data_IF_146101397647
#
_entry.id   IF_146101397647
#
_cell.length_a   1.000
_cell.length_b   1.000
_cell.length_c   1.000
_cell.angle_alpha   90.00
_cell.angle_beta   90.00
_cell.angle_gamma   90.00
#
_symmetry.space_group_name_H-M   'P 1'
#
loop_
_entity.id
_entity.type
_entity.pdbx_description
1 polymer ?
#
# COMPACT_ATOMS: atom_id res chain seq x y z
N UNK A 1 37.92 21.86 -11.63
CA UNK A 1 37.34 21.37 -12.47
C UNK A 1 35.86 21.62 -12.04
N UNK A 2 35.07 22.44 -13.34
CA UNK A 2 33.64 22.20 -12.56
C UNK A 2 32.89 21.13 -13.70
N UNK A 3 32.06 20.16 -12.70
CA UNK A 3 31.49 19.12 -13.63
C UNK A 3 30.14 19.67 -13.65
N UNK A 4 30.09 20.20 -15.11
CA UNK A 4 28.75 20.47 -15.23
C UNK A 4 27.30 19.44 -15.55
N UNK A 5 26.67 18.94 -14.86
CA UNK A 5 25.34 18.36 -14.98
C UNK A 5 24.91 19.05 -15.71
N UNK A 6 24.56 17.77 -16.87
CA UNK A 6 23.09 17.89 -18.17
C UNK A 6 21.78 18.15 -16.98
N UNK A 7 20.61 19.46 -17.90
CA UNK A 7 19.32 19.09 -17.44
C UNK A 7 18.87 17.98 -17.39
N UNK A 8 19.10 17.26 -18.42
CA UNK A 8 18.44 15.69 -18.47
C UNK A 8 19.07 14.85 -17.63
N UNK A 9 20.64 15.14 -17.16
CA UNK A 9 20.97 14.10 -15.97
C UNK A 9 20.42 14.81 -14.48
N UNK A 10 20.12 15.88 -14.20
CA UNK A 10 19.01 16.70 -13.29
C UNK A 10 17.89 15.77 -13.36
N UNK A 11 17.09 15.78 -14.29
CA UNK A 11 15.58 15.44 -14.32
C UNK A 11 15.43 13.46 -14.27
N UNK A 12 16.79 13.06 -14.32
CA UNK A 12 16.44 11.75 -14.28
C UNK A 12 17.19 11.68 -12.84
N UNK A 13 17.69 12.04 -12.26
CA UNK A 13 18.16 12.25 -10.56
C UNK A 13 16.85 12.35 -9.89
N UNK A 14 15.99 13.10 -10.44
CA UNK A 14 14.79 13.57 -9.74
C UNK A 14 13.66 12.33 -9.61
N UNK A 15 13.33 11.94 -11.03
CA UNK A 15 12.70 10.87 -11.36
C UNK A 15 12.77 9.57 -10.56
N UNK A 16 14.57 9.05 -10.02
CA UNK A 16 14.58 7.96 -9.20
C UNK A 16 14.10 8.14 -7.92
N UNK A 17 14.42 9.63 -7.21
CA UNK A 17 14.01 10.42 -6.00
C UNK A 17 12.62 9.65 -5.81
N UNK A 18 11.92 10.25 -6.84
CA UNK A 18 10.24 10.11 -6.98
C UNK A 18 10.25 8.55 -6.63
N UNK A 19 10.52 8.06 -7.33
CA UNK A 19 10.35 6.12 -7.65
C UNK A 19 10.58 5.54 -6.27
N UNK A 20 11.73 6.02 -5.51
CA UNK A 20 12.43 5.96 -4.45
C UNK A 20 10.85 6.09 -3.36
N UNK A 21 10.65 7.30 -2.78
CA UNK A 21 9.70 7.72 -2.34
C UNK A 21 7.97 6.85 -2.31
N UNK A 22 7.80 6.62 -3.78
CA UNK A 22 6.87 6.12 -4.08
C UNK A 22 6.88 4.82 -3.84
N UNK A 23 7.80 4.18 -3.84
CA UNK A 23 8.48 2.45 -3.69
C UNK A 23 8.00 2.09 -2.24
N UNK A 24 8.53 3.48 -1.33
CA UNK A 24 8.55 3.20 0.47
C UNK A 24 6.89 3.37 0.30
N UNK A 25 6.47 3.92 0.06
CA UNK A 25 5.54 4.31 0.75
C UNK A 25 4.34 2.90 0.18
N UNK A 26 4.26 2.49 -0.91
CA UNK A 26 3.64 1.61 -0.94
C UNK A 26 3.94 0.05 -0.45
N UNK A 27 5.53 0.37 -0.29
CA UNK A 27 5.74 -1.07 0.56
C UNK A 27 5.38 -1.09 1.83
N UNK A 28 5.36 0.47 2.53
CA UNK A 28 4.58 0.40 4.04
C UNK A 28 3.11 0.20 4.03
N UNK A 29 2.66 0.32 3.19
CA UNK A 29 1.01 0.05 2.97
C UNK A 29 0.48 -1.41 2.96
N UNK A 30 2.28 -2.55 1.81
CA UNK A 30 1.72 -3.73 1.72
C UNK A 30 2.18 -4.21 3.36
N UNK A 31 3.02 -3.73 4.14
CA UNK A 31 3.48 -4.22 5.21
C UNK A 31 2.06 -4.39 6.41
N UNK A 32 1.38 -3.11 6.24
CA UNK A 32 -0.18 -2.99 6.97
C UNK A 32 -0.58 -4.03 6.36
N UNK A 33 -0.87 -4.57 5.28
CA UNK A 33 -1.48 -5.36 4.90
C UNK A 33 -0.97 -6.67 5.19
N UNK A 34 -0.09 -7.00 5.31
CA UNK A 34 0.96 -8.24 5.77
C UNK A 34 0.21 -8.62 7.11
N UNK A 35 0.87 -7.66 8.37
CA UNK A 35 0.43 -7.62 9.71
C UNK A 35 -1.05 -7.89 10.05
N UNK A 36 -1.90 -7.33 9.06
CA UNK A 36 -3.69 -8.16 9.07
C UNK A 36 -3.41 -8.89 8.74
N UNK A 37 -3.10 -10.03 7.73
CA UNK A 37 -2.78 -11.12 7.15
C UNK A 37 -2.33 -12.22 8.46
N UNK A 38 -1.41 -11.92 8.90
CA UNK A 38 -0.54 -12.87 9.98
C UNK A 38 -1.39 -12.86 11.19
N UNK A 39 -2.74 -11.92 11.22
CA UNK A 39 -3.13 -12.01 12.86
C UNK A 39 -4.58 -12.11 12.64
N UNK A 40 -5.26 -12.82 11.54
CA UNK A 40 -6.37 -13.23 11.25
C UNK A 40 -7.21 -14.22 11.92
N UNK A 41 -6.39 -15.23 12.41
CA UNK A 41 -6.27 -16.14 13.18
C UNK A 41 -6.95 -15.61 14.96
N UNK A 42 -6.06 -14.22 15.26
CA UNK A 42 -6.20 -13.84 16.31
C UNK A 42 -7.41 -12.48 16.69
N UNK A 43 -7.65 -12.24 15.53
CA UNK A 43 -8.65 -11.51 14.91
C UNK A 43 -10.18 -11.70 15.44
N UNK A 44 -9.84 -13.43 14.19
CA UNK A 44 -11.19 -13.85 14.21
C UNK A 44 -11.79 -14.46 15.05
N UNK A 45 -11.16 -14.94 16.40
CA UNK A 45 -11.09 -15.81 17.14
C UNK A 45 -12.43 -15.08 17.95
N UNK A 46 -13.92 -16.54 18.12
CA UNK A 46 -14.81 -15.44 18.60
C UNK A 46 -15.04 -15.87 20.62
N UNK A 47 -14.07 -16.50 20.92
CA UNK A 47 -13.84 -17.20 21.98
C UNK A 47 -13.15 -15.93 22.69
N UNK A 48 -12.40 -15.14 22.46
CA UNK A 48 -11.52 -14.02 23.15
C UNK A 48 -12.12 -12.55 22.60
N UNK A 49 -12.42 -12.32 24.08
CA UNK A 49 -12.90 -10.84 24.04
C UNK A 49 -12.14 -9.65 23.61
N UNK A 50 -11.00 -9.39 24.21
CA UNK A 50 -9.76 -8.55 24.26
C UNK A 50 -9.01 -9.58 24.03
N UNK A 51 -8.18 -8.92 22.42
CA UNK A 51 -7.27 -9.08 21.69
C UNK A 51 -5.84 -8.98 22.06
N UNK A 52 -5.42 -8.18 22.29
CA UNK A 52 -4.53 -6.99 23.07
C UNK A 52 -4.27 -6.78 21.75
N UNK A 53 -4.64 -6.98 20.51
CA UNK A 53 -4.40 -6.27 19.24
C UNK A 53 -4.66 -4.74 19.23
N UNK A 54 -3.94 -4.04 19.45
CA UNK A 54 -4.36 -2.14 19.88
C UNK A 54 -3.29 -1.69 18.30
N UNK A 55 -4.26 -0.95 18.19
CA UNK A 55 -3.44 0.35 17.02
C UNK A 55 -2.00 0.37 17.35
N UNK A 56 -1.34 0.41 18.61
CA UNK A 56 0.36 0.54 19.23
C UNK A 56 0.69 -0.58 18.69
N UNK A 57 -0.16 -1.73 19.34
CA UNK A 57 0.49 -3.32 18.95
C UNK A 57 0.89 -3.50 17.30
N UNK A 58 -0.19 -3.46 16.55
CA UNK A 58 -0.23 -3.39 14.95
C UNK A 58 0.82 -2.36 14.20
N UNK A 59 1.07 -1.30 14.44
CA UNK A 59 1.85 -0.42 14.08
C UNK A 59 3.54 -0.75 14.32
N UNK A 60 3.83 -1.41 15.75
CA UNK A 60 5.43 -2.01 16.01
C UNK A 60 5.10 -3.34 14.97
N UNK A 61 4.75 -4.45 15.21
CA UNK A 61 4.99 -4.89 13.81
C UNK A 61 4.91 -4.48 12.77
N UNK A 62 4.12 -3.73 12.23
CA UNK A 62 4.33 -2.71 10.95
C UNK A 62 6.02 -2.29 10.42
N UNK A 63 6.41 -1.27 11.68
CA UNK A 63 7.27 -0.91 11.09
C UNK A 63 8.66 -2.28 11.71
N UNK A 64 8.74 -2.99 11.96
CA UNK A 64 9.40 -4.31 12.05
C UNK A 64 9.63 -5.22 10.82
N UNK A 65 8.28 -5.10 10.48
CA UNK A 65 7.84 -5.68 8.62
C UNK A 65 8.43 -4.93 7.47
N UNK A 66 8.12 -3.54 7.84
CA UNK A 66 8.87 -2.76 6.94
C UNK A 66 10.17 -2.72 7.19
N UNK A 67 11.08 -2.45 7.81
CA UNK A 67 12.37 -2.32 8.11
C UNK A 67 13.20 -3.67 7.76
N UNK A 68 12.48 -4.81 7.76
CA UNK A 68 13.07 -6.23 7.38
C UNK A 68 12.55 -5.94 5.92
N UNK A 69 12.05 -5.19 5.47
CA UNK A 69 12.03 -5.42 3.92
C UNK A 69 12.64 -4.22 3.10
N UNK A 70 13.42 -3.40 3.67
CA UNK A 70 13.47 -2.19 3.44
C UNK A 70 14.84 -1.01 3.74
N UNK A 71 15.44 -2.08 4.62
CA UNK A 71 16.51 -1.29 5.75
C UNK A 71 16.52 -0.48 5.99
N UNK A 72 14.88 0.57 6.58
CA UNK A 72 14.93 1.52 7.00
C UNK A 72 13.55 2.00 8.26
N UNK A 73 14.08 2.29 9.04
CA UNK A 73 13.40 2.69 10.31
C UNK A 73 12.19 3.86 10.13
N UNK A 74 11.18 3.71 10.50
CA UNK A 74 9.98 4.33 10.46
C UNK A 74 9.33 4.67 11.80
N UNK A 75 8.76 6.40 11.83
CA UNK A 75 7.77 6.47 13.22
C UNK A 75 6.54 7.38 12.84
N UNK A 76 5.58 6.92 13.03
CA UNK A 76 4.46 7.95 13.50
C UNK A 76 4.63 9.24 13.73
N UNK A 77 5.67 9.52 14.41
CA UNK A 77 6.29 11.05 14.61
C UNK A 77 6.89 12.16 13.40
N UNK A 78 7.30 10.76 12.44
CA UNK A 78 7.70 11.42 11.08
C UNK A 78 6.51 12.06 10.54
N UNK A 79 5.47 11.86 10.69
CA UNK A 79 4.16 12.59 10.16
C UNK A 79 4.22 14.30 10.01
N UNK A 80 5.11 14.97 11.30
CA UNK A 80 5.60 16.01 11.91
C UNK A 80 6.92 16.63 10.71
N UNK A 81 7.12 15.64 9.94
CA UNK A 81 8.56 15.81 9.41
C UNK A 81 8.56 17.08 8.42
N UNK A 82 9.41 18.43 8.20
CA UNK A 82 9.62 18.89 6.96
C UNK A 82 10.06 17.86 5.54
N UNK A 83 10.86 16.88 6.13
CA UNK A 83 11.71 16.07 5.25
C UNK A 83 10.18 15.22 4.58
N UNK A 84 9.71 15.22 3.38
CA UNK A 84 8.58 15.04 1.92
C UNK A 84 8.40 13.17 2.86
N UNK A 85 9.52 12.62 2.58
CA UNK A 85 9.72 11.21 2.40
C UNK A 85 9.29 10.73 3.92
N UNK A 86 9.64 11.06 4.91
CA UNK A 86 9.40 10.87 6.42
C UNK A 86 8.15 11.44 6.24
N UNK A 87 7.87 12.70 6.38
CA UNK A 87 6.15 13.16 6.46
C UNK A 87 5.03 11.94 5.80
N UNK A 88 5.32 11.89 4.84
CA UNK A 88 4.58 10.35 3.92
C UNK A 88 4.97 9.64 4.65
N UNK A 89 5.45 8.79 4.77
CA UNK A 89 5.78 7.47 5.80
C UNK A 89 5.05 7.70 7.26
N UNK A 90 5.36 8.56 7.90
CA UNK A 90 4.62 8.70 9.15
C UNK A 90 3.17 9.11 9.34
N UNK A 91 2.69 9.82 8.06
CA UNK A 91 1.06 10.07 7.78
C UNK A 91 0.49 8.86 7.67
N UNK A 92 1.16 7.91 6.82
CA UNK A 92 0.70 6.89 6.30
C UNK A 92 0.49 5.85 7.68
N UNK A 93 2.25 5.61 8.61
CA UNK A 93 1.82 5.24 9.53
C UNK A 93 0.93 5.13 10.76
N UNK A 94 0.74 6.59 10.82
CA UNK A 94 -0.22 6.93 11.82
C UNK A 94 -1.64 7.09 11.58
N UNK A 95 -2.36 7.03 10.14
CA UNK A 95 -3.55 6.68 9.29
C UNK A 95 -3.74 5.05 9.31
N UNK A 96 -2.63 4.40 9.84
CA UNK A 96 -3.02 2.70 10.24
C UNK A 96 -3.49 2.50 11.32
N UNK A 97 -2.21 3.39 12.17
CA UNK A 97 -2.86 3.25 14.12
C UNK A 97 -4.29 3.47 13.70
N UNK A 98 -4.53 4.47 13.50
CA UNK A 98 -5.79 5.01 13.99
C UNK A 98 -7.06 4.14 13.22
N UNK A 99 -6.68 3.45 11.70
CA UNK A 99 -7.78 2.71 11.24
C UNK A 99 -8.07 1.11 12.60
N UNK A 100 -6.99 1.14 12.92
CA UNK A 100 -7.08 -0.24 13.98
C UNK A 100 -7.31 0.47 15.42
N UNK A 101 -7.35 1.63 16.01
CA UNK A 101 -8.35 2.31 16.95
C UNK A 101 -9.88 2.07 16.94
N UNK A 102 -10.36 2.73 15.74
CA UNK A 102 -11.64 2.83 15.46
C UNK A 102 -12.22 0.80 15.17
N UNK A 103 -11.42 0.15 14.99
CA UNK A 103 -11.78 -0.99 15.03
C UNK A 103 -11.88 -1.89 15.83
N UNK A 104 -11.30 -1.48 17.09
CA UNK A 104 -11.36 -1.62 18.19
C UNK A 104 -12.33 -2.86 18.82
N UNK A 105 -13.84 -1.99 18.83
CA UNK A 105 -14.95 -2.76 19.07
C UNK A 105 -15.52 -3.89 18.20
N UNK A 106 -15.07 -3.97 16.96
CA UNK A 106 -15.62 -5.14 16.08
C UNK A 106 -14.36 -6.21 16.27
N UNK A 107 -12.87 -6.09 16.26
CA UNK A 107 -11.62 -6.61 16.72
C UNK A 107 -11.81 -7.77 17.90
N UNK A 108 -12.15 -6.67 18.81
CA UNK A 108 -12.44 -7.47 20.33
C UNK A 108 -14.16 -8.23 20.51
N UNK A 109 -14.97 -8.04 19.67
CA UNK A 109 -15.86 -8.76 19.71
C UNK A 109 -16.14 -10.20 20.21
N UNK A 110 -16.73 -10.33 20.93
CA UNK A 110 -16.61 -11.83 21.47
C UNK A 110 -18.00 -12.40 20.36
N UNK A 111 -18.25 -13.70 20.82
CA UNK A 111 -19.47 -14.47 20.14
C UNK A 111 -19.06 -14.43 18.24
N UNK A 112 -18.33 -13.91 17.96
CA UNK A 112 -17.93 -13.34 15.98
C UNK A 112 -16.88 -13.92 15.63
N UNK A 113 -17.00 -15.21 14.44
CA UNK A 113 -15.85 -14.98 14.05
C UNK A 113 -15.38 -14.62 13.13
N UNK A 114 -16.01 -14.45 11.74
CA UNK A 114 -15.68 -13.59 11.12
C UNK A 114 -15.70 -12.21 10.74
N UNK A 115 -14.81 -11.59 11.23
CA UNK A 115 -15.37 -10.12 11.36
C UNK A 115 -14.80 -9.21 10.36
N UNK A 116 -14.94 -9.23 9.22
CA UNK A 116 -14.40 -8.71 8.07
C UNK A 116 -13.22 -7.23 8.37
N UNK A 117 -12.06 -7.70 9.25
CA UNK A 117 -11.24 -7.16 9.55
C UNK A 117 -9.98 -7.53 8.43
N UNK A 118 -9.89 -7.31 7.48
CA UNK A 118 -9.14 -8.25 6.26
C UNK A 118 -8.35 -7.14 5.50
N UNK A 119 -7.25 -7.71 5.09
CA UNK A 119 -5.52 -6.76 4.44
C UNK A 119 -6.61 -5.79 3.65
N UNK A 120 -7.35 -6.05 2.71
CA UNK A 120 -7.92 -5.14 1.47
C UNK A 120 -9.28 -3.94 2.25
N UNK A 121 -9.53 -4.13 3.46
CA UNK A 121 -10.77 -3.51 3.90
C UNK A 121 -9.98 -2.46 5.02
N UNK A 122 -8.97 -2.77 5.55
CA UNK A 122 -7.81 -2.06 6.28
C UNK A 122 -6.92 -0.73 5.32
N UNK A 123 -6.45 -1.70 4.34
CA UNK A 123 -5.60 -0.78 3.38
C UNK A 123 -6.39 0.22 2.70
N UNK A 124 -7.60 0.14 2.15
CA UNK A 124 -8.29 0.69 1.89
C UNK A 124 -8.61 2.32 2.80
N UNK A 125 -8.89 1.36 3.74
CA UNK A 125 -9.30 2.63 4.71
C UNK A 125 -8.16 3.71 5.11
N UNK A 126 -6.84 2.87 5.65
CA UNK A 126 -5.60 3.24 5.86
C UNK A 126 -4.92 4.74 4.57
N UNK A 127 -5.62 4.13 3.02
CA UNK A 127 -5.10 4.86 2.44
C UNK A 127 -5.99 6.35 2.26
N UNK A 128 -7.46 5.73 2.20
CA UNK A 128 -8.69 7.46 2.33
C UNK A 128 -7.80 8.16 3.53
N UNK A 129 -7.86 7.45 4.49
CA UNK A 129 -7.22 8.94 6.01
C UNK A 129 -6.18 9.31 5.11
N UNK A 130 -4.61 8.52 4.46
CA UNK A 130 -3.71 9.05 4.41
C UNK A 130 -4.05 9.89 3.35
N UNK A 131 -4.72 9.71 2.22
CA UNK A 131 -5.29 10.94 1.17
C UNK A 131 -5.43 12.21 1.88
N UNK A 132 -6.44 12.09 2.55
CA UNK A 132 -6.85 13.09 3.64
C UNK A 132 -5.91 14.39 4.28
N UNK A 133 -5.11 13.28 4.92
CA UNK A 133 -3.77 14.20 5.48
C UNK A 133 -2.81 14.33 4.63
N UNK A 134 -2.20 14.27 3.94
CA UNK A 134 -1.57 14.28 2.75
C UNK A 134 -2.17 15.68 1.76
N UNK A 135 -3.27 15.80 1.75
CA UNK A 135 -3.50 16.57 0.50
C UNK A 135 -3.97 16.60 -0.49
N UNK A 136 -3.71 17.56 -1.19
CA UNK A 136 -3.27 17.91 -2.84
C UNK A 136 -1.87 17.32 -3.83
N UNK A 137 -2.20 16.28 -4.51
CA UNK A 137 -1.27 15.76 -5.40
C UNK A 137 -0.78 14.57 -4.89
N UNK A 138 -1.37 13.75 -3.36
CA UNK A 138 -0.97 12.44 -2.78
C UNK A 138 -1.99 11.97 -3.14
N UNK A 139 -1.98 10.77 -3.65
CA UNK A 139 -3.10 9.38 -3.90
C UNK A 139 -2.33 8.02 -3.64
N UNK A 140 -3.16 7.52 -2.61
CA UNK A 140 -2.73 5.74 -2.40
C UNK A 140 -4.10 4.82 -2.06
N UNK A 141 -3.87 4.16 -3.26
CA UNK A 141 -4.79 3.28 -3.22
C UNK A 141 -4.31 1.62 -3.80
N UNK A 142 -5.13 0.73 -2.98
CA UNK A 142 -4.94 -0.62 -3.81
C UNK A 142 -6.13 -0.75 -5.30
N UNK A 143 -5.82 -1.21 -6.35
CA UNK A 143 -6.23 -1.60 -7.46
C UNK A 143 -5.95 -2.69 -7.90
N UNK A 144 -7.26 -3.32 -9.32
CA UNK A 144 -7.28 -4.83 -9.55
C UNK A 144 -7.92 -4.73 -11.03
N UNK A 145 -7.51 -5.42 -11.48
CA UNK A 145 -8.28 -5.73 -13.22
C UNK A 145 -9.65 -6.36 -12.51
N UNK A 146 -9.94 -7.32 -11.80
CA UNK A 146 -10.72 -8.19 -11.02
C UNK A 146 -10.84 -7.56 -9.52
N UNK A 147 -11.40 -6.52 -9.81
CA UNK A 147 -11.65 -5.97 -8.38
C UNK A 147 -13.41 -5.96 -7.68
N UNK A 148 -13.44 -6.29 -6.37
CA UNK A 148 -14.62 -6.49 -5.29
C UNK A 148 -14.84 -5.40 -5.05
N UNK A 149 -14.26 -3.75 -5.10
CA UNK A 149 -14.63 -3.46 -4.26
C UNK A 149 -14.64 -2.16 -5.40
N UNK A 150 -15.48 -1.08 -5.45
CA UNK A 150 -15.68 -0.52 -7.01
C UNK A 150 -14.63 0.95 -6.23
N UNK A 151 -14.29 0.85 -5.96
CA UNK A 151 -13.08 1.69 -5.12
C UNK A 151 -11.88 1.71 -5.36
N UNK A 152 -11.44 0.35 -5.94
CA UNK A 152 -10.49 -0.13 -6.36
C UNK A 152 -10.17 -0.38 -8.14
N UNK A 153 -11.08 0.03 -8.39
CA UNK A 153 -11.30 0.13 -10.18
C UNK A 153 -9.74 0.88 -10.72
N UNK A 154 -9.54 0.11 -11.83
CA UNK A 154 -8.19 0.93 -12.19
C UNK A 154 -8.42 2.07 -13.22
N UNK A 155 -7.74 3.25 -13.04
CA UNK A 155 -7.88 3.53 -14.28
C UNK A 155 -6.95 2.95 -15.45
N UNK A 156 -6.91 4.12 -16.88
CA UNK A 156 -6.52 3.74 -18.21
C UNK A 156 -4.68 3.29 -17.73
N UNK A 157 -3.54 4.30 -16.58
CA UNK A 157 -2.82 4.19 -16.90
C UNK A 157 -2.48 2.59 -15.87
N UNK A 158 -3.47 2.67 -14.80
CA UNK A 158 -3.22 1.79 -13.92
C UNK A 158 -3.60 0.28 -14.70
N UNK A 159 -4.66 0.64 -15.54
CA UNK A 159 -5.31 -1.16 -16.01
C UNK A 159 -3.92 -1.10 -17.13
N UNK A 160 -2.92 -0.50 -17.68
CA UNK A 160 -2.17 -0.86 -18.77
C UNK A 160 -0.59 -1.90 -17.74
N UNK A 161 -0.82 -1.14 -16.22
CA UNK A 161 0.34 -1.46 -15.79
C UNK A 161 0.43 -2.63 -14.92
N UNK A 162 -1.14 -2.89 -14.53
CA UNK A 162 -1.61 -4.27 -14.23
C UNK A 162 -1.69 -5.34 -15.10
N UNK A 163 -1.86 -5.09 -16.32
CA UNK A 163 -1.69 -6.00 -17.55
C UNK A 163 -0.18 -6.44 -17.96
N UNK A 164 0.92 -5.39 -17.61
CA UNK A 164 2.11 -5.59 -17.97
C UNK A 164 2.70 -6.57 -16.66
N UNK A 165 2.59 -6.34 -15.19
CA UNK A 165 2.62 -6.97 -14.30
C UNK A 165 2.45 -8.16 -14.47
N UNK A 166 1.55 -8.85 -15.48
CA UNK A 166 0.80 -10.42 -15.64
C UNK A 166 1.89 -10.99 -16.54
N UNK A 167 2.46 -10.63 -17.06
CA UNK A 167 3.39 -10.79 -18.39
C UNK A 167 4.58 -12.04 -18.07
N UNK A 168 4.61 -13.34 -18.63
CA UNK A 168 5.82 -13.98 -18.23
C UNK A 168 7.26 -13.62 -18.27
N UNK A 169 7.34 -12.73 -17.90
CA UNK A 169 8.70 -12.20 -17.79
C UNK A 169 9.07 -10.99 -17.00
N UNK A 170 8.13 -10.57 -16.64
CA UNK A 170 7.94 -9.16 -15.51
C UNK A 170 8.89 -9.40 -14.35
N UNK A 171 9.81 -8.75 -13.79
CA UNK A 171 10.39 -9.35 -12.18
C UNK A 171 9.60 -9.25 -11.63
N UNK A 172 9.10 -9.90 -10.67
CA UNK A 172 8.87 -10.15 -9.67
C UNK A 172 9.09 -8.69 -8.34
N UNK A 173 8.12 -8.12 -7.98
CA UNK A 173 8.62 -7.27 -6.98
C UNK A 173 8.93 -5.55 -7.36
N UNK A 174 9.09 -5.72 -8.78
CA UNK A 174 9.67 -4.64 -9.00
C UNK A 174 8.61 -3.56 -9.24
N UNK A 175 8.63 -2.14 -9.22
CA UNK A 175 7.41 -1.28 -9.50
C UNK A 175 7.30 -0.84 -10.52
N UNK A 176 6.45 0.09 -11.03
CA UNK A 176 7.07 0.81 -12.19
C UNK A 176 6.34 2.27 -11.94
N UNK A 177 6.95 3.66 -12.35
CA UNK A 177 6.49 4.66 -12.92
C UNK A 177 6.46 5.49 -13.58
N UNK A 178 5.78 7.07 -13.60
CA UNK A 178 6.01 7.99 -14.79
C UNK A 178 5.84 9.16 -14.33
N UNK A 179 5.93 10.45 -15.23
CA UNK A 179 5.64 11.64 -14.60
C UNK A 179 4.74 12.09 -15.34
N UNK A 180 3.58 12.54 -15.01
CA UNK A 180 2.44 12.88 -15.39
C UNK A 180 1.98 14.06 -15.66
N UNK A 181 1.87 14.76 -16.67
CA UNK A 181 1.66 16.33 -16.53
C UNK A 181 0.42 16.47 -16.73
N UNK A 182 -0.43 17.06 -15.90
CA UNK A 182 -1.80 17.79 -16.03
C UNK A 182 -2.19 18.50 -16.75
N UNK A 183 -3.60 18.49 -17.02
CA UNK A 183 -3.63 19.50 -18.23
C UNK A 183 -3.39 21.33 -17.46
N UNK A 184 -3.86 21.40 -16.28
CA UNK A 184 -2.92 22.58 -15.51
C UNK A 184 -1.88 22.85 -15.88
N UNK A 185 -0.89 21.89 -16.28
CA UNK A 185 0.31 22.18 -16.10
C UNK A 185 1.11 21.85 -14.98
N UNK A 186 0.68 21.51 -13.71
CA UNK A 186 1.63 21.09 -13.38
C UNK A 186 1.62 19.40 -13.00
N UNK A 187 2.72 18.70 -12.39
CA UNK A 187 3.41 17.16 -12.78
C UNK A 187 3.17 16.52 -11.35
N UNK A 188 3.16 15.41 -11.87
CA UNK A 188 2.71 14.14 -10.46
C UNK A 188 3.41 13.43 -11.27
N UNK A 189 4.29 12.17 -10.23
CA UNK A 189 4.66 11.04 -9.96
C UNK A 189 3.82 9.86 -9.86
N UNK A 190 3.49 9.29 -10.84
CA UNK A 190 2.86 7.74 -10.85
C UNK A 190 3.19 6.77 -10.78
N UNK A 191 3.06 5.87 -10.10
CA UNK A 191 4.35 4.30 -9.05
C UNK A 191 3.15 3.32 -8.79
N UNK A 192 3.70 1.83 -9.39
CA UNK A 192 3.06 1.11 -9.22
C UNK A 192 3.66 0.03 -8.28
N UNK A 193 3.21 -0.40 -7.74
CA UNK A 193 3.40 -1.83 -6.75
C UNK A 193 2.89 -2.54 -7.15
N UNK A 194 3.43 -4.31 -7.74
CA UNK A 194 2.65 -5.06 -7.82
C UNK A 194 2.38 -6.16 -6.74
N UNK A 195 1.36 -6.48 -6.29
CA UNK A 195 1.00 -7.57 -5.15
C UNK A 195 0.44 -8.86 -5.79
N UNK A 196 1.23 -9.76 -5.24
CA UNK A 196 1.05 -11.08 -6.15
C UNK A 196 0.60 -12.21 -4.82
N UNK A 197 -0.65 -13.13 -5.01
CA UNK A 197 -1.06 -14.00 -4.95
C UNK A 197 0.10 -14.86 -3.85
N UNK A 198 -0.37 -15.01 -2.02
CA UNK A 198 0.51 -15.67 -1.30
C UNK A 198 -0.45 -16.74 -1.03
N UNK A 199 0.27 -17.77 -0.18
CA UNK A 199 -0.79 -19.01 -0.05
C UNK A 199 -1.91 -18.80 1.03
N UNK A 200 -1.88 -17.40 1.95
CA UNK A 200 -2.92 -17.34 2.84
C UNK A 200 -3.80 -16.57 2.10
N UNK A 201 -3.68 -16.22 0.58
CA UNK A 201 -4.50 -15.19 0.16
C UNK A 201 -5.49 -16.16 -0.85
N UNK A 202 -5.54 -17.64 -1.18
CA UNK A 202 -5.34 -18.50 -1.66
C UNK A 202 -7.27 -18.78 -1.40
N UNK A 203 -7.30 -18.67 0.48
CA UNK A 203 -8.69 -18.66 0.81
C UNK A 203 -9.91 -18.12 0.45
N UNK A 204 -9.88 -16.72 -0.13
CA UNK A 204 -10.72 -15.64 -0.21
C UNK A 204 -10.22 -16.12 -2.02
N UNK A 205 -9.39 -16.04 -2.38
CA UNK A 205 -8.58 -15.59 -4.36
C UNK A 205 -8.64 -17.10 -4.88
N UNK A 206 -8.37 -18.15 -3.98
CA UNK A 206 -8.09 -19.22 -5.08
C UNK A 206 -8.96 -20.37 -5.46
N UNK A 207 -9.05 -21.60 -5.74
CA UNK A 207 -9.64 -22.57 -6.36
C UNK A 207 -10.42 -23.00 -5.61
N UNK A 208 -11.80 -23.18 -6.32
CA UNK A 208 -12.53 -23.42 -7.40
C UNK A 208 -12.74 -21.81 -7.65
N UNK A 209 -12.69 -21.72 -8.74
CA UNK A 209 -13.24 -20.34 -9.62
C UNK A 209 -15.17 -20.18 -8.99
N UNK A 210 -15.72 -19.28 -8.98
CA UNK A 210 -16.91 -19.15 -9.09
C UNK A 210 -17.63 -19.35 -7.48
N UNK A 211 -17.00 -20.44 -6.45
CA UNK A 211 -17.14 -20.11 -5.32
C UNK A 211 -17.26 -19.01 -4.05
N UNK A 212 -18.46 -19.10 -3.23
CA UNK A 212 -18.68 -18.04 -2.33
C UNK A 212 -17.16 -18.48 -1.61
N UNK A 213 -16.06 -17.30 -0.86
CA UNK A 213 -15.32 -17.55 0.34
C UNK A 213 -16.09 -17.22 1.44
N UNK A 214 -15.23 -17.02 2.85
CA UNK A 214 -15.54 -16.82 3.80
C UNK A 214 -16.20 -15.63 4.39
N UNK A 215 -15.67 -14.54 3.63
CA UNK A 215 -16.34 -13.34 3.17
C UNK A 215 -17.77 -12.63 2.62
N UNK A 216 -17.94 -13.82 1.72
CA UNK A 216 -19.08 -13.93 0.90
C UNK A 216 -18.97 -13.43 -0.54
N UNK A 217 -17.42 -13.09 -0.94
CA UNK A 217 -17.27 -12.81 -1.99
C UNK A 217 -17.24 -13.83 -2.89
N UNK A 218 -16.93 -13.78 -4.29
CA UNK A 218 -16.43 -14.83 -5.19
C UNK A 218 -15.38 -15.24 -5.23
N UNK A 219 -14.67 -16.05 -5.55
CA UNK A 219 -13.65 -16.70 -5.77
C UNK A 219 -12.78 -16.46 -7.14
N UNK A 220 -11.56 -15.61 -7.46
CA UNK A 220 -11.32 -15.40 -8.75
C UNK A 220 -10.67 -16.71 -8.96
N UNK A 221 -10.02 -17.84 -8.72
CA UNK A 221 -9.19 -18.99 -9.22
C UNK A 221 -7.81 -18.38 -9.45
N UNK A 222 -7.04 -17.23 -8.64
CA UNK A 222 -6.05 -17.34 -8.70
C UNK A 222 -4.97 -18.58 -8.01
N UNK A 223 -4.22 -18.91 -8.43
CA UNK A 223 -2.71 -19.67 -7.88
C UNK A 223 -1.75 -18.30 -7.54
N UNK A 224 -1.17 -18.99 -6.43
CA UNK A 224 0.18 -18.77 -5.90
C UNK A 224 0.85 -18.33 -6.84
N UNK A 225 1.22 -17.09 -6.81
CA UNK A 225 2.17 -16.22 -6.84
C UNK A 225 1.93 -15.29 -8.57
N UNK A 226 0.44 -15.25 -8.75
CA UNK A 226 -0.20 -14.47 -9.77
C UNK A 226 -0.02 -12.98 -9.37
N UNK A 227 0.13 -12.22 -10.22
CA UNK A 227 -0.05 -10.67 -9.88
C UNK A 227 -2.22 -10.24 -10.03
N UNK A 228 -2.29 -9.95 -8.71
CA UNK A 228 -3.55 -9.68 -8.00
C UNK A 228 -3.74 -8.79 -7.94
N UNK A 229 -3.30 -7.91 -7.98
CA UNK A 229 -3.10 -6.50 -8.75
C UNK A 229 -2.00 -5.29 -8.17
N UNK A 230 -2.26 -3.92 -7.75
CA UNK A 230 -1.06 -3.49 -7.39
C UNK A 230 -1.22 -2.54 -6.05
N UNK A 231 -0.70 -1.87 -5.51
CA UNK A 231 -0.64 -0.71 -5.01
C UNK A 231 -0.38 0.39 -5.71
N UNK A 232 -1.15 1.58 -5.74
CA UNK A 232 -0.93 2.46 -6.96
C UNK A 232 -0.49 3.58 -5.97
N UNK A 233 0.22 4.31 -6.00
CA UNK A 233 0.71 5.82 -5.62
C UNK A 233 0.89 6.72 -6.40
N UNK A 234 0.04 8.15 -5.91
CA UNK A 234 0.91 9.27 -6.77
C UNK A 234 1.14 10.24 -5.68
N UNK A 235 2.71 11.03 -6.15
CA UNK A 235 3.05 12.06 -5.42
C UNK A 235 3.04 13.37 -6.07
N UNK A 236 3.15 14.62 -5.57
CA UNK A 236 3.39 15.95 -6.44
C UNK A 236 4.95 15.96 -7.05
N UNK A 237 5.33 16.35 -8.39
CA UNK A 237 6.39 16.26 -8.60
C UNK A 237 7.01 17.87 -8.57
N UNK A 238 7.72 17.79 -7.47
CA UNK A 238 7.84 19.31 -6.92
C UNK A 238 9.66 19.11 -6.14
N UNK A 239 10.59 20.16 -6.46
CA UNK A 239 11.70 20.21 -5.94
C UNK A 239 11.78 20.23 -4.60
N UNK A 240 10.76 20.60 -4.03
CA UNK A 240 10.47 19.92 -2.56
C UNK A 240 10.37 18.66 -1.83
N UNK A 241 10.03 17.65 -2.73
CA UNK A 241 10.12 16.39 -2.50
C UNK A 241 11.57 15.49 -2.71
N UNK A 242 12.07 16.48 -3.65
CA UNK A 242 13.75 15.90 -3.75
C UNK A 242 14.50 15.40 -2.53
N UNK A 243 15.08 14.32 -2.03
CA UNK A 243 15.77 14.30 -1.20
C UNK A 243 16.97 15.25 -1.03
N UNK A 244 17.79 15.59 -0.28
CA UNK A 244 18.70 15.97 -0.38
C UNK A 244 19.89 15.18 0.45
N UNK A 245 20.30 14.41 -0.89
CA UNK A 245 21.36 13.39 -0.17
C UNK A 245 22.68 13.94 -0.56
N UNK A 246 22.68 13.91 1.02
CA UNK A 246 24.27 14.82 1.62
C UNK A 246 24.98 13.14 1.91
#
# INVERSE_FOLDING_TARGET
MSIFISSAQVLAVEEKDLEKQADLIAKLLVSCRAIIAQNQDLINDPDKGDKGFTGEIYINKVKEHFENATDLEVSENDALSSDPVKRALGTLLFSAKEVINESQKVINMKGRGFKKIIPAVIGRRTGFKYNNAMGVGYYLKQTSIRYRNPANHPDDLETRYLNEFKEPGYPKGKGKGVVITNSDGSKVYRYMLPVYIKPACLKCHGEPEGEKDIAGGIKEGYKEGEARGAISVMIPYSSANLVQSK
#
